data_IF_496302617526
#
_entry.id   IF_496302617526
#
_cell.length_a   1.000
_cell.length_b   1.000
_cell.length_c   1.000
_cell.angle_alpha   90.00
_cell.angle_beta   90.00
_cell.angle_gamma   90.00
#
_symmetry.space_group_name_H-M   'P 1'
#
loop_
_entity.id
_entity.type
_entity.pdbx_description
1 polymer ?
#
# COMPACT_ATOMS: atom_id res chain seq x y z
N UNK A 1 25.07 -8.43 23.16
CA UNK A 1 23.94 -8.10 23.74
C UNK A 1 23.24 -6.45 23.17
N UNK A 2 24.20 -5.45 23.36
CA UNK A 2 23.56 -4.46 22.37
C UNK A 2 23.06 -4.51 21.55
N UNK A 3 24.60 -5.14 20.49
CA UNK A 3 24.26 -5.59 18.96
C UNK A 3 22.53 -6.30 19.09
N UNK A 4 22.16 -7.18 19.14
CA UNK A 4 21.08 -7.93 19.39
C UNK A 4 19.72 -7.12 19.50
N UNK A 5 19.81 -5.95 20.57
CA UNK A 5 18.59 -5.31 20.44
C UNK A 5 18.69 -3.97 19.41
N UNK A 6 20.14 -3.49 18.75
CA UNK A 6 20.19 -2.69 18.06
C UNK A 6 18.93 -3.35 16.66
N UNK A 7 19.75 -4.92 16.33
CA UNK A 7 19.31 -5.13 15.15
C UNK A 7 17.58 -5.52 15.19
N UNK A 8 17.23 -5.77 16.65
CA UNK A 8 15.75 -6.06 16.58
C UNK A 8 14.71 -4.94 16.55
N UNK A 9 15.61 -3.73 16.72
CA UNK A 9 14.81 -2.34 16.69
C UNK A 9 14.91 -1.96 14.80
N UNK A 10 16.34 -2.30 14.62
CA UNK A 10 16.49 -2.44 12.95
C UNK A 10 15.17 -3.17 12.17
N UNK A 11 14.92 -4.32 12.78
CA UNK A 11 14.20 -5.36 12.09
C UNK A 11 12.67 -4.87 12.40
N UNK A 12 12.26 -3.74 12.98
CA UNK A 12 11.41 -3.74 13.48
C UNK A 12 10.92 -2.20 12.99
N UNK A 13 11.96 -1.76 12.62
CA UNK A 13 11.73 -0.34 11.29
C UNK A 13 11.77 -0.73 10.15
N UNK A 14 12.46 -1.71 9.96
CA UNK A 14 12.29 -2.31 8.43
C UNK A 14 11.15 -2.69 8.17
N UNK A 15 10.46 -3.49 9.09
CA UNK A 15 9.27 -3.98 9.22
C UNK A 15 8.13 -3.21 8.65
N UNK A 16 8.03 -1.67 9.32
CA UNK A 16 7.18 -0.60 9.45
C UNK A 16 6.84 -0.44 8.15
N UNK A 17 5.50 -0.05 7.86
CA UNK A 17 5.25 0.57 6.53
C UNK A 17 5.59 1.80 6.08
N UNK A 18 5.60 2.36 4.89
CA UNK A 18 6.34 3.79 4.81
C UNK A 18 5.33 4.19 4.16
N UNK A 19 4.80 5.51 4.71
CA UNK A 19 3.18 6.09 4.01
C UNK A 19 4.25 7.50 3.15
N UNK A 20 4.72 6.26 1.79
CA UNK A 20 5.18 7.68 0.76
C UNK A 20 4.72 6.99 -0.43
N UNK A 21 5.09 7.72 -1.73
CA UNK A 21 4.54 7.73 -2.97
C UNK A 21 4.88 6.18 -3.28
N UNK A 22 3.73 5.09 -4.37
CA UNK A 22 4.32 3.69 -4.78
C UNK A 22 3.56 3.79 -5.57
N UNK A 23 4.65 3.05 -6.44
CA UNK A 23 3.80 2.17 -8.01
C UNK A 23 2.89 1.65 -7.48
N UNK A 24 1.80 1.54 -8.47
CA UNK A 24 0.15 0.91 -8.27
C UNK A 24 1.01 -0.67 -7.83
N UNK A 25 1.59 -0.94 -8.97
CA UNK A 25 1.98 -2.66 -8.94
C UNK A 25 2.75 -3.02 -8.17
N UNK A 26 4.03 -1.83 -7.51
CA UNK A 26 4.75 -1.91 -6.08
C UNK A 26 3.71 -2.03 -4.75
N UNK A 27 2.71 -1.53 -4.83
CA UNK A 27 1.66 -1.39 -3.52
C UNK A 27 0.88 -2.64 -3.66
N UNK A 28 0.25 -2.91 -4.44
CA UNK A 28 -0.22 -3.94 -5.20
C UNK A 28 0.51 -5.30 -4.63
N UNK A 29 2.16 -6.01 -5.02
CA UNK A 29 2.10 -7.03 -4.67
C UNK A 29 3.03 -7.11 -3.07
N UNK A 30 2.54 -5.80 -2.19
CA UNK A 30 2.98 -5.66 -0.67
C UNK A 30 1.75 -6.60 -0.15
N UNK A 31 0.48 -6.19 -0.88
CA UNK A 31 -0.43 -6.81 -0.46
C UNK A 31 -0.66 -8.05 -0.57
N UNK A 32 -0.05 -8.47 -2.03
CA UNK A 32 -0.44 -9.83 -2.77
C UNK A 32 0.89 -9.98 -3.36
N UNK A 33 1.63 -11.11 -2.42
CA UNK A 33 3.26 -10.51 -2.79
C UNK A 33 3.53 -12.19 -3.44
N UNK A 34 1.90 -13.45 -3.36
CA UNK A 34 2.48 -14.76 -3.76
C UNK A 34 1.68 -15.16 -5.47
N UNK A 35 2.10 -13.47 -6.23
CA UNK A 35 0.68 -14.02 -7.60
C UNK A 35 2.19 -13.12 -8.82
N UNK A 36 2.01 -12.57 -9.38
CA UNK A 36 2.29 -12.49 -10.87
C UNK A 36 1.81 -10.70 -10.62
N UNK A 37 2.68 -9.62 -10.96
CA UNK A 37 2.10 -7.87 -10.57
C UNK A 37 0.97 -8.16 -11.06
N UNK A 38 0.71 -8.12 -12.37
CA UNK A 38 -0.72 -8.15 -13.45
C UNK A 38 -1.94 -8.60 -12.27
N UNK A 39 -1.65 -9.65 -12.21
CA UNK A 39 -2.89 -10.77 -11.25
C UNK A 39 -2.84 -9.27 -9.85
N UNK A 40 -1.75 -9.17 -8.56
CA UNK A 40 -1.65 -8.48 -7.63
C UNK A 40 -2.53 -7.14 -7.87
N UNK A 41 -1.97 -6.83 -9.41
CA UNK A 41 -3.25 -5.23 -9.32
C UNK A 41 -4.50 -5.35 -9.68
N UNK A 42 -4.99 -6.34 -10.33
CA UNK A 42 -6.19 -6.97 -10.68
C UNK A 42 -7.13 -7.05 -9.09
N UNK A 43 -6.59 -7.67 -8.78
CA UNK A 43 -7.22 -8.10 -7.22
C UNK A 43 -7.26 -7.18 -6.28
N UNK A 44 -6.09 -6.05 -6.37
CA UNK A 44 -6.14 -5.03 -5.78
C UNK A 44 -7.07 -4.05 -6.02
N UNK A 45 -7.25 -3.73 -7.13
CA UNK A 45 -8.36 -2.73 -7.76
C UNK A 45 -9.54 -3.34 -6.87
N UNK A 46 -9.66 -4.69 -6.97
CA UNK A 46 -11.07 -5.71 -6.55
C UNK A 46 -11.40 -4.97 -4.98
N UNK A 47 -10.29 -4.94 -4.32
CA UNK A 47 -10.11 -4.50 -2.86
C UNK A 47 -10.87 -3.38 -2.93
N UNK A 48 -10.00 -2.20 -3.76
CA UNK A 48 -10.42 -0.92 -3.75
C UNK A 48 -11.68 -0.62 -4.04
N UNK A 49 -12.76 -1.13 -4.85
CA UNK A 49 -13.23 -1.12 -5.56
C UNK A 49 -14.60 -1.39 -4.52
N UNK A 50 -14.46 -3.09 -3.74
CA UNK A 50 -15.50 -3.55 -3.04
C UNK A 50 -15.56 -2.51 -1.38
N UNK A 51 -14.22 -1.83 -0.90
CA UNK A 51 -14.46 -1.49 0.42
C UNK A 51 -15.56 -0.33 -0.18
N UNK A 52 -16.33 -0.01 1.13
CA UNK A 52 -17.56 1.23 0.44
C UNK A 52 -16.89 2.38 0.82
N UNK A 53 -17.09 3.57 0.06
CA UNK A 53 -16.42 4.77 -0.23
C UNK A 53 -14.93 4.88 -0.20
N UNK A 54 -14.44 4.06 -0.78
CA UNK A 54 -13.06 4.48 -0.81
C UNK A 54 -12.29 4.79 -1.94
N UNK A 55 -13.13 4.10 -3.13
CA UNK A 55 -12.63 4.88 -4.45
C UNK A 55 -12.68 6.29 -4.63
N UNK A 56 -14.44 6.52 -3.80
CA UNK A 56 -15.27 8.17 -3.86
C UNK A 56 -13.87 9.03 -3.19
N UNK A 57 -13.44 8.60 -2.10
CA UNK A 57 -12.45 8.79 -1.19
C UNK A 57 -11.21 9.40 -2.18
N UNK A 58 -10.40 8.37 -2.81
CA UNK A 58 -9.48 8.34 -4.03
C UNK A 58 -9.38 9.35 -4.66
N UNK A 59 -10.62 9.31 -5.35
CA UNK A 59 -10.91 10.20 -6.03
C UNK A 59 -10.84 11.76 -6.28
N UNK A 60 -11.37 12.07 -5.16
CA UNK A 60 -11.36 12.97 -4.10
C UNK A 60 -10.45 13.86 -4.05
N UNK A 61 -8.83 12.94 -3.59
CA UNK A 61 -7.74 13.95 -3.97
C UNK A 61 -7.41 13.98 -4.85
N UNK A 62 -7.83 14.11 -5.92
CA UNK A 62 -7.21 14.19 -7.63
C UNK A 62 -7.11 13.13 -8.14
N UNK A 63 -6.54 11.31 -7.33
CA UNK A 63 -6.28 10.60 -8.10
C UNK A 63 -6.93 10.37 -9.33
N UNK A 64 -5.64 10.14 -10.46
CA UNK A 64 -5.99 9.71 -11.83
C UNK A 64 -6.47 7.79 -11.92
N UNK A 65 -7.39 7.59 -12.49
CA UNK A 65 -7.40 5.96 -12.35
C UNK A 65 -6.29 5.86 -13.34
N UNK A 66 -6.16 6.25 -14.14
CA UNK A 66 -4.77 6.00 -15.21
C UNK A 66 -3.17 6.12 -14.89
N UNK A 67 -2.94 6.95 -13.20
CA UNK A 67 -1.55 7.26 -12.96
C UNK A 67 -1.24 5.62 -12.59
N UNK A 68 0.12 5.91 -12.42
CA UNK A 68 0.49 4.71 -12.06
C UNK A 68 0.99 4.25 -10.93
N UNK A 69 1.01 5.67 -10.11
CA UNK A 69 1.81 5.72 -8.73
C UNK A 69 0.69 6.38 -7.87
N UNK A 70 0.79 5.76 -6.67
CA UNK A 70 -0.36 6.79 -5.66
C UNK A 70 0.07 7.11 -5.19
N UNK A 71 0.24 8.60 -4.59
CA UNK A 71 0.54 10.09 -3.60
C UNK A 71 0.73 9.12 -2.15
N UNK A 72 1.02 9.75 -1.23
CA UNK A 72 1.17 9.16 0.51
C UNK A 72 0.33 9.75 1.23
N UNK A 73 -0.44 10.52 0.58
CA UNK A 73 -2.38 10.83 0.92
C UNK A 73 -3.09 9.69 0.62
N UNK A 74 -2.76 9.30 -0.66
CA UNK A 74 -3.81 8.59 -1.33
C UNK A 74 -3.29 6.78 -0.61
N UNK A 75 -2.08 6.91 -0.37
CA UNK A 75 -1.01 5.55 0.20
C UNK A 75 -2.29 5.76 1.73
N UNK A 76 -2.20 6.29 2.35
CA UNK A 76 -2.56 7.07 3.70
C UNK A 76 -3.85 6.56 3.50
N UNK A 77 -4.64 6.70 2.87
CA UNK A 77 -6.20 6.37 2.45
C UNK A 77 -6.68 4.75 2.29
N UNK A 78 -5.58 4.16 1.66
CA UNK A 78 -5.65 2.96 1.43
C UNK A 78 -5.70 2.14 2.56
N UNK A 79 -4.41 2.36 2.94
CA UNK A 79 -4.19 1.97 4.42
C UNK A 79 -4.83 1.72 5.79
N UNK A 80 -5.49 2.80 5.82
CA UNK A 80 -6.71 3.46 6.75
C UNK A 80 -7.64 2.30 6.95
N UNK A 81 -8.36 1.33 5.16
CA UNK A 81 -9.46 0.65 5.02
C UNK A 81 -8.47 -0.45 4.94
N UNK A 82 -7.82 -0.94 4.15
CA UNK A 82 -7.30 -2.22 4.08
C UNK A 82 -6.14 -2.77 5.14
N UNK A 83 -5.83 -2.04 6.18
CA UNK A 83 -4.49 -2.16 7.01
C UNK A 83 -3.23 -1.81 6.19
N UNK A 84 -2.55 -2.28 7.14
CA UNK A 84 -0.91 -2.12 6.57
C UNK A 84 -0.77 -3.79 5.91
N UNK A 85 -0.22 -3.28 4.85
CA UNK A 85 0.38 -4.90 4.46
C UNK A 85 1.35 -5.27 4.70
#
# INVERSE_FOLDING_TARGET
MKANTDTLQKQEEEKSFQYRSYGKGELAMLYIPNVQQQSAVDRFNEWIEAAPGLKERLLSTGMNPRSRHDTPAQVRLIVEVLQEP
#
